data_IF_995525700590
#
_entry.id   IF_995525700590
#
_cell.length_a   1.000
_cell.length_b   1.000
_cell.length_c   1.000
_cell.angle_alpha   90.00
_cell.angle_beta   90.00
_cell.angle_gamma   90.00
#
_symmetry.space_group_name_H-M   'P 1'
#
loop_
_entity.id
_entity.type
_entity.pdbx_description
1 polymer ?
2 polymer ?
3 branched ?
4 non-polymer ?
5 non-polymer ?
6 non-polymer ?
#
# COMPACT_ATOMS: atom_id res chain seq x y z
N UNK A 1 18.31 3.15 28.67
CA UNK A 1 16.95 3.57 28.38
C UNK A 1 16.95 4.82 27.51
N UNK A 2 16.28 4.73 26.35
CA UNK A 2 16.38 5.75 25.32
C UNK A 2 15.00 6.12 24.76
N UNK A 3 13.96 5.99 25.58
CA UNK A 3 12.63 6.39 25.18
C UNK A 3 11.89 7.02 26.34
N UNK A 4 10.75 7.65 26.02
CA UNK A 4 9.90 8.28 27.02
C UNK A 4 8.47 7.83 26.78
N UNK A 5 7.86 7.23 27.81
CA UNK A 5 6.54 6.67 27.70
C UNK A 5 5.47 7.63 28.24
N UNK A 6 4.28 7.54 27.66
CA UNK A 6 3.14 8.26 28.14
C UNK A 6 1.90 7.38 28.08
N UNK A 7 0.76 7.92 28.50
CA UNK A 7 -0.48 7.12 28.45
C UNK A 7 -0.86 6.65 27.06
N UNK A 8 -0.56 7.42 26.00
CA UNK A 8 -1.00 7.06 24.66
C UNK A 8 0.06 7.32 23.61
N UNK A 9 1.34 7.21 23.95
CA UNK A 9 2.40 7.49 23.00
C UNK A 9 3.71 6.88 23.49
N UNK A 10 4.75 7.01 22.66
CA UNK A 10 6.10 6.56 22.98
C UNK A 10 7.05 7.40 22.14
N UNK A 11 7.66 8.40 22.75
CA UNK A 11 8.64 9.24 22.06
C UNK A 11 9.99 8.53 22.10
N UNK A 12 10.62 8.24 20.94
CA UNK A 12 11.91 7.54 20.93
C UNK A 12 13.08 8.48 21.26
N UNK A 13 13.04 9.04 22.47
CA UNK A 13 14.08 9.95 22.90
C UNK A 13 14.11 9.97 24.43
N UNK A 14 15.33 9.92 24.99
CA UNK A 14 15.47 9.85 26.44
C UNK A 14 15.08 11.18 27.09
N UNK A 15 14.40 11.08 28.23
CA UNK A 15 13.96 12.25 28.98
C UNK A 15 14.90 12.58 30.14
N UNK A 16 16.16 12.15 30.06
CA UNK A 16 17.10 12.42 31.15
C UNK A 16 17.50 13.88 31.21
N UNK A 17 17.21 14.66 30.17
CA UNK A 17 17.43 16.10 30.18
C UNK A 17 16.15 16.88 30.45
N UNK A 18 15.00 16.19 30.52
CA UNK A 18 13.74 16.82 30.84
C UNK A 18 13.11 17.60 29.72
N UNK A 19 13.57 17.43 28.47
CA UNK A 19 13.04 18.21 27.35
C UNK A 19 11.94 17.50 26.59
N UNK A 20 11.74 16.20 26.83
CA UNK A 20 10.74 15.45 26.07
C UNK A 20 9.34 15.93 26.43
N UNK A 21 8.51 16.13 25.40
CA UNK A 21 7.13 16.60 25.56
C UNK A 21 6.19 15.60 24.90
N UNK A 22 4.91 15.73 25.23
CA UNK A 22 3.90 14.89 24.61
C UNK A 22 3.78 15.21 23.12
N UNK A 23 3.78 14.20 22.24
CA UNK A 23 3.58 14.48 20.81
C UNK A 23 2.21 15.03 20.48
N UNK A 24 1.30 15.08 21.44
CA UNK A 24 -0.01 15.68 21.26
C UNK A 24 -0.08 17.12 21.74
N UNK A 25 1.04 17.69 22.20
CA UNK A 25 0.95 18.96 22.91
C UNK A 25 2.02 19.97 22.50
N UNK A 26 3.21 19.50 22.13
CA UNK A 26 4.31 20.43 21.87
C UNK A 26 5.18 19.89 20.75
N UNK A 27 5.83 20.76 19.98
CA UNK A 27 6.70 20.29 18.90
C UNK A 27 7.84 19.42 19.40
N UNK A 28 8.29 18.51 18.53
CA UNK A 28 9.28 17.52 18.88
C UNK A 28 10.64 17.84 18.26
N UNK A 29 11.09 19.09 18.38
CA UNK A 29 12.33 19.50 17.75
C UNK A 29 13.57 18.98 18.46
N UNK A 30 13.41 18.16 19.50
CA UNK A 30 14.55 17.54 20.15
C UNK A 30 14.89 16.17 19.57
N UNK A 31 13.97 15.53 18.84
CA UNK A 31 14.27 14.30 18.14
C UNK A 31 14.61 14.53 16.67
N UNK A 32 14.48 15.76 16.17
CA UNK A 32 14.80 16.10 14.80
C UNK A 32 14.83 17.61 14.68
N UNK A 33 15.81 18.12 13.93
CA UNK A 33 15.89 19.54 13.70
C UNK A 33 14.65 20.02 12.94
N UNK A 34 14.27 21.30 13.07
CA UNK A 34 13.08 21.78 12.38
C UNK A 34 13.11 21.61 10.88
N UNK A 35 14.28 21.73 10.24
CA UNK A 35 14.34 21.56 8.79
C UNK A 35 14.00 20.14 8.37
N UNK A 36 14.28 19.16 9.23
CA UNK A 36 13.90 17.79 8.92
C UNK A 36 12.39 17.61 8.95
N UNK A 37 11.69 18.39 9.78
CA UNK A 37 10.23 18.39 9.74
C UNK A 37 9.74 19.07 8.47
N UNK A 38 10.44 20.11 8.02
CA UNK A 38 10.10 20.74 6.74
C UNK A 38 10.33 19.79 5.58
N UNK A 39 11.43 19.03 5.60
CA UNK A 39 11.66 18.05 4.55
C UNK A 39 10.63 16.93 4.62
N UNK A 40 10.19 16.58 5.84
CA UNK A 40 9.08 15.64 5.96
C UNK A 40 7.81 16.23 5.35
N UNK A 41 7.55 17.51 5.61
CA UNK A 41 6.42 18.18 4.97
C UNK A 41 6.61 18.26 3.47
N UNK A 42 7.85 18.49 3.02
CA UNK A 42 8.12 18.57 1.59
C UNK A 42 7.83 17.25 0.90
N UNK A 43 8.17 16.13 1.54
CA UNK A 43 7.91 14.83 0.92
C UNK A 43 6.42 14.52 0.89
N UNK A 44 5.69 14.89 1.93
CA UNK A 44 4.23 14.72 1.91
C UNK A 44 3.63 15.54 0.77
N UNK A 45 4.16 16.74 0.54
CA UNK A 45 3.68 17.56 -0.57
C UNK A 45 3.93 16.87 -1.90
N UNK A 46 5.08 16.21 -2.04
CA UNK A 46 5.38 15.50 -3.28
C UNK A 46 4.41 14.35 -3.52
N UNK A 47 4.13 13.56 -2.47
CA UNK A 47 3.20 12.46 -2.61
C UNK A 47 1.79 12.95 -2.94
N UNK A 48 1.39 14.11 -2.43
CA UNK A 48 0.08 14.65 -2.75
C UNK A 48 0.04 15.15 -4.18
N UNK A 49 1.05 15.91 -4.59
CA UNK A 49 1.06 16.50 -5.92
C UNK A 49 1.16 15.46 -7.02
N UNK A 50 1.79 14.31 -6.75
CA UNK A 50 1.87 13.22 -7.71
C UNK A 50 0.81 12.15 -7.49
N UNK A 51 0.50 11.81 -6.23
CA UNK A 51 -0.42 10.73 -5.97
C UNK A 51 -1.87 11.05 -6.27
N UNK A 52 -2.27 12.32 -6.07
CA UNK A 52 -3.68 12.65 -6.30
C UNK A 52 -4.04 12.70 -7.77
N UNK A 53 -3.33 13.46 -8.64
CA UNK A 53 -3.77 13.51 -10.05
C UNK A 53 -3.76 12.15 -10.74
N UNK A 54 -2.69 11.37 -10.56
CA UNK A 54 -2.59 10.08 -11.25
C UNK A 54 -3.68 9.14 -10.79
N UNK A 55 -4.04 9.18 -9.51
CA UNK A 55 -5.08 8.29 -9.00
C UNK A 55 -6.47 8.85 -9.27
N UNK A 56 -6.65 10.17 -9.24
CA UNK A 56 -7.95 10.73 -9.57
C UNK A 56 -8.25 10.59 -11.05
N UNK A 57 -7.24 10.81 -11.91
CA UNK A 57 -7.43 10.66 -13.35
C UNK A 57 -7.85 9.24 -13.71
N UNK A 58 -7.39 8.25 -12.94
CA UNK A 58 -7.81 6.87 -13.18
C UNK A 58 -9.31 6.71 -12.99
N UNK A 59 -9.86 7.32 -11.92
CA UNK A 59 -11.30 7.28 -11.73
C UNK A 59 -12.03 8.13 -12.76
N UNK A 60 -11.39 9.19 -13.24
CA UNK A 60 -12.07 10.10 -14.17
C UNK A 60 -12.22 9.47 -15.56
N UNK A 61 -11.14 8.89 -16.08
CA UNK A 61 -11.20 8.32 -17.42
C UNK A 61 -12.13 7.10 -17.46
N UNK A 62 -12.28 6.40 -16.34
CA UNK A 62 -13.22 5.29 -16.28
C UNK A 62 -14.65 5.79 -16.45
N UNK A 63 -14.96 6.96 -15.89
CA UNK A 63 -16.28 7.54 -16.07
C UNK A 63 -16.51 7.91 -17.53
N UNK A 64 -15.45 8.29 -18.24
CA UNK A 64 -15.59 8.79 -19.60
C UNK A 64 -15.49 7.71 -20.67
N UNK A 65 -14.71 6.65 -20.42
CA UNK A 65 -14.44 5.62 -21.43
C UNK A 65 -15.20 4.35 -21.06
N UNK A 66 -16.19 3.99 -21.88
CA UNK A 66 -17.04 2.84 -21.58
C UNK A 66 -16.24 1.55 -21.56
N UNK A 67 -15.24 1.43 -22.45
CA UNK A 67 -14.47 0.19 -22.54
C UNK A 67 -13.63 -0.09 -21.30
N UNK A 68 -13.52 0.86 -20.38
CA UNK A 68 -12.77 0.62 -19.15
C UNK A 68 -13.61 0.03 -18.04
N UNK A 69 -14.94 0.06 -18.16
CA UNK A 69 -15.84 -0.38 -17.10
C UNK A 69 -16.17 -1.86 -17.24
N UNK A 70 -15.11 -2.68 -17.21
CA UNK A 70 -15.22 -4.13 -17.26
C UNK A 70 -14.94 -4.72 -15.88
N UNK A 71 -15.49 -5.91 -15.57
CA UNK A 71 -15.30 -6.46 -14.23
C UNK A 71 -13.85 -6.67 -13.83
N UNK A 72 -12.99 -7.08 -14.78
CA UNK A 72 -11.58 -7.28 -14.47
C UNK A 72 -10.86 -5.98 -14.13
N UNK A 73 -11.50 -4.83 -14.36
CA UNK A 73 -10.93 -3.53 -14.02
C UNK A 73 -11.44 -2.99 -12.69
N UNK A 74 -12.40 -3.66 -12.05
CA UNK A 74 -12.92 -3.17 -10.78
C UNK A 74 -11.81 -3.04 -9.74
N UNK A 75 -10.95 -4.06 -9.65
CA UNK A 75 -9.93 -4.08 -8.61
C UNK A 75 -8.87 -3.02 -8.87
N UNK A 76 -8.69 -2.61 -10.12
CA UNK A 76 -7.80 -1.50 -10.41
C UNK A 76 -8.40 -0.18 -9.93
N UNK A 77 -9.71 -0.01 -10.10
CA UNK A 77 -10.38 1.16 -9.55
C UNK A 77 -10.34 1.13 -8.03
N UNK A 78 -10.46 -0.06 -7.43
CA UNK A 78 -10.32 -0.18 -5.99
C UNK A 78 -8.91 0.21 -5.55
N UNK A 79 -7.90 -0.06 -6.39
CA UNK A 79 -6.54 0.36 -6.08
C UNK A 79 -6.41 1.87 -6.08
N UNK A 80 -7.07 2.55 -7.03
CA UNK A 80 -6.99 4.00 -7.08
C UNK A 80 -7.69 4.65 -5.89
N UNK A 81 -8.81 4.06 -5.46
CA UNK A 81 -9.51 4.59 -4.29
C UNK A 81 -8.67 4.41 -3.04
N UNK A 82 -8.04 3.24 -2.89
CA UNK A 82 -7.18 3.01 -1.73
C UNK A 82 -6.03 4.01 -1.69
N UNK A 83 -5.42 4.30 -2.84
CA UNK A 83 -4.36 5.30 -2.86
C UNK A 83 -4.87 6.67 -2.46
N UNK A 84 -6.13 6.98 -2.78
CA UNK A 84 -6.69 8.25 -2.37
C UNK A 84 -6.95 8.30 -0.87
N UNK A 85 -7.30 7.17 -0.26
CA UNK A 85 -7.39 7.10 1.19
C UNK A 85 -6.03 7.38 1.83
N UNK A 86 -4.95 6.87 1.23
CA UNK A 86 -3.61 7.17 1.72
C UNK A 86 -3.26 8.65 1.54
N UNK A 87 -3.79 9.28 0.49
CA UNK A 87 -3.43 10.66 0.19
C UNK A 87 -4.11 11.62 1.16
N UNK A 88 -5.42 11.47 1.35
CA UNK A 88 -6.16 12.42 2.16
C UNK A 88 -6.26 11.99 3.62
N UNK A 89 -6.40 10.70 3.89
CA UNK A 89 -6.45 10.24 5.27
C UNK A 89 -5.11 10.23 5.96
N UNK A 90 -4.02 10.34 5.21
CA UNK A 90 -2.69 10.24 5.79
C UNK A 90 -1.72 11.31 5.34
N UNK A 91 -1.53 11.45 4.03
CA UNK A 91 -0.50 12.35 3.52
C UNK A 91 -0.81 13.80 3.85
N UNK A 92 -2.04 14.23 3.63
CA UNK A 92 -2.41 15.63 3.91
C UNK A 92 -2.35 15.90 5.41
N UNK A 93 -2.81 14.95 6.22
CA UNK A 93 -2.75 15.14 7.67
C UNK A 93 -1.30 15.25 8.14
N UNK A 94 -0.41 14.43 7.58
CA UNK A 94 0.98 14.48 8.00
C UNK A 94 1.67 15.74 7.53
N UNK A 95 1.35 16.22 6.33
CA UNK A 95 1.85 17.51 5.88
C UNK A 95 1.45 18.61 6.85
N UNK A 96 0.22 18.54 7.35
CA UNK A 96 -0.25 19.56 8.29
C UNK A 96 0.47 19.44 9.64
N UNK A 97 0.50 18.23 10.20
CA UNK A 97 1.11 18.05 11.52
C UNK A 97 2.61 18.32 11.50
N UNK A 98 3.31 17.89 10.44
CA UNK A 98 4.74 18.14 10.36
C UNK A 98 5.05 19.63 10.35
N UNK A 99 4.15 20.45 9.81
CA UNK A 99 4.35 21.89 9.84
C UNK A 99 4.18 22.45 11.25
N UNK A 100 3.52 21.72 12.14
CA UNK A 100 3.45 22.09 13.54
C UNK A 100 4.61 21.55 14.36
N UNK A 101 5.23 20.46 13.93
CA UNK A 101 6.27 19.80 14.69
C UNK A 101 5.79 18.66 15.56
N UNK A 102 4.49 18.39 15.59
CA UNK A 102 3.92 17.33 16.41
C UNK A 102 2.50 17.07 15.92
N UNK A 103 1.86 16.06 16.51
CA UNK A 103 0.52 15.63 16.09
C UNK A 103 -0.49 16.45 16.87
N UNK A 104 -1.08 17.44 16.20
CA UNK A 104 -1.93 18.41 16.89
C UNK A 104 -3.34 17.89 17.15
N UNK A 105 -3.79 16.87 16.43
CA UNK A 105 -5.17 16.43 16.55
C UNK A 105 -5.41 15.51 17.73
N UNK A 106 -4.38 15.22 18.53
CA UNK A 106 -4.55 14.47 19.76
C UNK A 106 -4.79 13.00 19.54
N UNK A 107 -5.03 12.29 20.64
CA UNK A 107 -5.22 10.82 20.53
C UNK A 107 -6.39 10.41 19.67
N UNK A 108 -7.49 11.17 19.68
CA UNK A 108 -8.64 10.82 18.84
C UNK A 108 -8.29 10.94 17.36
N UNK A 109 -7.73 12.09 16.96
CA UNK A 109 -7.23 12.24 15.61
C UNK A 109 -6.14 11.26 15.25
N UNK A 110 -5.40 10.77 16.25
CA UNK A 110 -4.39 9.74 16.00
C UNK A 110 -5.05 8.43 15.59
N UNK A 111 -6.14 8.06 16.24
CA UNK A 111 -6.87 6.86 15.82
C UNK A 111 -7.51 7.06 14.46
N UNK A 112 -7.99 8.27 14.18
CA UNK A 112 -8.59 8.56 12.87
C UNK A 112 -7.54 8.46 11.78
N UNK A 113 -6.49 9.28 11.87
CA UNK A 113 -5.43 9.25 10.86
C UNK A 113 -4.76 7.89 10.79
N UNK A 114 -4.71 7.17 11.90
CA UNK A 114 -4.13 5.83 11.88
C UNK A 114 -5.04 4.79 11.26
N UNK A 115 -6.36 4.93 11.46
CA UNK A 115 -7.29 3.96 10.89
C UNK A 115 -7.34 4.09 9.37
N UNK A 116 -7.44 5.32 8.86
CA UNK A 116 -7.56 5.51 7.42
C UNK A 116 -6.24 5.32 6.69
N UNK A 117 -5.11 5.60 7.34
CA UNK A 117 -3.82 5.32 6.70
C UNK A 117 -3.57 3.83 6.63
N UNK A 118 -3.91 3.09 7.69
CA UNK A 118 -3.79 1.63 7.65
C UNK A 118 -4.79 1.02 6.68
N UNK A 119 -6.03 1.52 6.69
CA UNK A 119 -7.04 1.00 5.78
C UNK A 119 -6.63 1.21 4.33
N UNK A 120 -6.12 2.40 3.99
CA UNK A 120 -5.73 2.68 2.62
C UNK A 120 -4.60 1.79 2.15
N UNK A 121 -3.58 1.60 2.98
CA UNK A 121 -2.47 0.74 2.61
C UNK A 121 -2.85 -0.71 2.52
N UNK A 122 -3.79 -1.16 3.36
CA UNK A 122 -4.20 -2.57 3.35
C UNK A 122 -5.10 -2.88 2.17
N UNK A 123 -6.00 -1.97 1.80
CA UNK A 123 -6.83 -2.18 0.61
C UNK A 123 -5.95 -2.27 -0.63
N UNK A 124 -4.96 -1.37 -0.74
CA UNK A 124 -4.03 -1.44 -1.86
C UNK A 124 -3.21 -2.73 -1.80
N UNK A 125 -2.81 -3.14 -0.59
CA UNK A 125 -2.08 -4.40 -0.42
C UNK A 125 -2.90 -5.57 -0.95
N UNK A 126 -4.13 -5.73 -0.45
CA UNK A 126 -4.96 -6.86 -0.83
C UNK A 126 -5.53 -6.73 -2.23
N UNK A 127 -5.62 -5.51 -2.77
CA UNK A 127 -6.00 -5.37 -4.18
C UNK A 127 -4.96 -5.99 -5.09
N UNK A 128 -3.68 -5.88 -4.73
CA UNK A 128 -2.63 -6.51 -5.53
C UNK A 128 -2.68 -8.03 -5.42
N UNK A 129 -3.18 -8.54 -4.28
CA UNK A 129 -3.34 -9.99 -4.14
C UNK A 129 -4.53 -10.47 -4.98
N UNK A 130 -5.67 -9.79 -4.84
CA UNK A 130 -6.86 -10.19 -5.59
C UNK A 130 -6.62 -10.08 -7.08
N UNK A 131 -5.90 -9.03 -7.52
CA UNK A 131 -5.60 -8.89 -8.94
C UNK A 131 -4.78 -10.07 -9.45
N UNK A 132 -3.86 -10.58 -8.64
CA UNK A 132 -3.08 -11.74 -9.03
C UNK A 132 -3.94 -13.00 -9.09
N UNK A 133 -4.87 -13.15 -8.14
CA UNK A 133 -5.75 -14.31 -8.12
C UNK A 133 -6.62 -14.32 -9.38
N UNK A 134 -7.20 -13.17 -9.73
CA UNK A 134 -8.05 -13.09 -10.91
C UNK A 134 -7.27 -13.36 -12.18
N UNK A 135 -6.09 -12.75 -12.32
CA UNK A 135 -5.27 -13.00 -13.50
C UNK A 135 -4.85 -14.45 -13.59
N UNK A 136 -4.61 -15.10 -12.45
CA UNK A 136 -4.28 -16.52 -12.46
C UNK A 136 -5.49 -17.37 -12.83
N UNK A 137 -6.66 -17.04 -12.27
CA UNK A 137 -7.86 -17.81 -12.55
C UNK A 137 -8.27 -17.66 -14.02
N UNK A 138 -8.16 -16.43 -14.56
CA UNK A 138 -8.62 -16.17 -15.91
C UNK A 138 -7.67 -16.79 -16.94
N UNK A 139 -6.37 -16.67 -16.73
CA UNK A 139 -5.39 -17.09 -17.73
C UNK A 139 -5.03 -18.56 -17.58
N UNK A 140 -4.70 -19.00 -16.36
CA UNK A 140 -4.30 -20.39 -16.16
C UNK A 140 -5.47 -21.37 -16.21
N UNK A 141 -6.70 -20.88 -16.19
CA UNK A 141 -7.93 -21.69 -16.24
C UNK A 141 -7.85 -22.90 -15.30
N UNK A 142 -7.60 -22.68 -14.01
CA UNK A 142 -7.45 -23.81 -13.08
C UNK A 142 -8.76 -24.50 -12.73
N UNK A 143 -9.90 -23.83 -12.93
CA UNK A 143 -11.20 -24.41 -12.63
C UNK A 143 -11.90 -24.81 -13.93
N UNK A 144 -12.73 -25.86 -13.83
CA UNK A 144 -13.36 -26.45 -15.00
C UNK A 144 -14.55 -25.59 -15.44
N UNK A 145 -14.46 -25.02 -16.64
CA UNK A 145 -15.56 -24.29 -17.27
C UNK A 145 -16.06 -23.16 -16.37
N UNK A 146 -15.19 -22.19 -16.16
CA UNK A 146 -15.48 -21.05 -15.31
C UNK A 146 -15.19 -19.76 -16.07
N UNK A 147 -16.10 -18.80 -15.98
CA UNK A 147 -15.97 -17.50 -16.61
C UNK A 147 -16.09 -16.42 -15.55
N UNK A 148 -15.11 -15.53 -15.50
CA UNK A 148 -15.07 -14.48 -14.49
C UNK A 148 -16.08 -13.39 -14.83
N UNK A 149 -17.03 -13.14 -13.93
CA UNK A 149 -18.07 -12.18 -14.19
C UNK A 149 -18.11 -11.00 -13.24
N UNK A 150 -19.20 -10.24 -13.29
CA UNK A 150 -19.31 -9.05 -12.44
C UNK A 150 -19.44 -9.42 -10.96
N UNK A 151 -20.16 -10.51 -10.66
CA UNK A 151 -20.33 -10.90 -9.27
C UNK A 151 -19.03 -11.39 -8.64
N UNK A 152 -18.17 -12.03 -9.43
CA UNK A 152 -16.87 -12.42 -8.91
C UNK A 152 -15.96 -11.20 -8.71
N UNK A 153 -16.10 -10.19 -9.56
CA UNK A 153 -15.29 -8.99 -9.42
C UNK A 153 -15.69 -8.19 -8.19
N UNK A 154 -16.99 -8.12 -7.90
CA UNK A 154 -17.46 -7.38 -6.74
C UNK A 154 -17.00 -8.07 -5.45
N UNK A 155 -17.11 -9.39 -5.40
CA UNK A 155 -16.61 -10.13 -4.23
C UNK A 155 -15.11 -9.94 -4.05
N UNK A 156 -14.37 -9.77 -5.15
CA UNK A 156 -12.95 -9.52 -5.03
C UNK A 156 -12.65 -8.19 -4.35
N UNK A 157 -13.43 -7.16 -4.67
CA UNK A 157 -13.26 -5.86 -4.00
C UNK A 157 -13.73 -5.95 -2.55
N UNK A 158 -14.87 -6.60 -2.32
CA UNK A 158 -15.38 -6.76 -0.97
C UNK A 158 -14.42 -7.56 -0.09
N UNK A 159 -13.71 -8.51 -0.68
CA UNK A 159 -12.73 -9.28 0.07
C UNK A 159 -11.57 -8.41 0.55
N UNK A 160 -11.18 -7.41 -0.25
CA UNK A 160 -10.10 -6.53 0.17
C UNK A 160 -10.53 -5.65 1.35
N UNK A 161 -11.76 -5.14 1.31
CA UNK A 161 -12.25 -4.31 2.41
C UNK A 161 -12.35 -5.10 3.70
N UNK A 162 -12.82 -6.35 3.62
CA UNK A 162 -12.94 -7.19 4.81
C UNK A 162 -11.55 -7.48 5.39
N UNK A 163 -10.57 -7.75 4.52
CA UNK A 163 -9.21 -7.98 5.01
C UNK A 163 -8.62 -6.72 5.61
N UNK A 164 -8.95 -5.56 5.03
CA UNK A 164 -8.44 -4.30 5.57
C UNK A 164 -9.11 -3.96 6.91
N UNK A 165 -10.43 -4.18 7.01
CA UNK A 165 -11.11 -3.96 8.28
C UNK A 165 -10.63 -4.94 9.34
N UNK A 166 -10.32 -6.18 8.94
CA UNK A 166 -9.71 -7.15 9.85
C UNK A 166 -8.29 -6.77 10.21
N UNK A 167 -7.83 -5.60 9.78
CA UNK A 167 -6.47 -5.15 9.99
C UNK A 167 -6.36 -3.76 10.61
N UNK A 168 -7.37 -2.91 10.47
CA UNK A 168 -7.33 -1.56 11.01
C UNK A 168 -8.27 -1.32 12.18
N UNK A 169 -9.33 -2.12 12.31
CA UNK A 169 -10.29 -2.00 13.39
C UNK A 169 -9.79 -2.53 14.74
N UNK A 170 -9.02 -3.62 14.80
CA UNK A 170 -8.56 -4.14 16.10
C UNK A 170 -7.85 -3.09 16.95
N UNK A 171 -6.96 -2.26 16.39
CA UNK A 171 -6.33 -1.23 17.23
C UNK A 171 -7.32 -0.24 17.84
N UNK A 172 -8.50 -0.06 17.24
CA UNK A 172 -9.51 0.83 17.80
C UNK A 172 -10.30 0.19 18.92
N UNK A 173 -10.16 -1.11 19.17
CA UNK A 173 -11.00 -1.81 20.13
C UNK A 173 -10.17 -2.62 21.12
N UNK A 174 -8.85 -2.46 21.08
CA UNK A 174 -8.00 -3.01 22.12
C UNK A 174 -7.05 -4.13 21.73
N UNK A 175 -6.91 -4.43 20.44
CA UNK A 175 -5.86 -5.34 19.97
C UNK A 175 -4.83 -4.50 19.25
N UNK A 176 -3.65 -4.34 19.88
CA UNK A 176 -2.67 -3.33 19.50
C UNK A 176 -3.29 -1.94 19.66
N UNK A 177 -2.70 -0.93 19.03
CA UNK A 177 -3.17 0.44 19.21
C UNK A 177 -2.48 1.34 18.19
N UNK A 178 -3.02 2.54 18.03
CA UNK A 178 -2.43 3.57 17.17
C UNK A 178 -1.72 4.60 18.03
N UNK A 179 -0.45 4.83 17.74
CA UNK A 179 0.34 5.87 18.42
C UNK A 179 1.20 6.58 17.39
N UNK A 180 1.60 7.82 17.69
CA UNK A 180 2.53 8.53 16.78
C UNK A 180 3.85 7.78 16.65
N UNK A 181 4.33 7.66 15.42
CA UNK A 181 5.56 6.95 15.10
C UNK A 181 6.63 7.91 14.62
N UNK A 182 7.88 7.44 14.67
CA UNK A 182 9.02 8.18 14.19
C UNK A 182 9.13 9.59 14.75
N UNK A 183 8.98 10.59 13.88
CA UNK A 183 8.99 11.99 14.27
C UNK A 183 7.66 12.45 14.86
N UNK A 184 6.79 11.51 15.21
CA UNK A 184 5.58 11.73 15.98
C UNK A 184 4.55 12.58 15.25
N UNK A 185 4.63 12.64 13.92
CA UNK A 185 3.70 13.45 13.14
C UNK A 185 2.62 12.63 12.44
N UNK A 186 2.83 11.32 12.31
CA UNK A 186 1.82 10.42 11.76
C UNK A 186 1.67 9.22 12.68
N UNK A 187 0.47 8.63 12.67
CA UNK A 187 0.13 7.55 13.58
C UNK A 187 0.04 6.23 12.83
N UNK A 188 0.35 5.15 13.54
CA UNK A 188 0.32 3.83 12.96
C UNK A 188 0.24 2.76 14.02
N UNK A 189 0.32 1.50 13.57
CA UNK A 189 0.25 0.36 14.48
C UNK A 189 1.48 0.36 15.39
N UNK A 190 1.26 0.06 16.66
CA UNK A 190 2.32 0.05 17.66
C UNK A 190 3.11 -1.24 17.56
N UNK A 191 4.39 -1.13 17.19
CA UNK A 191 5.32 -2.26 17.22
C UNK A 191 6.66 -1.87 17.83
N UNK A 192 6.73 -0.73 18.51
CA UNK A 192 7.93 -0.28 19.18
C UNK A 192 7.86 -0.47 20.70
N UNK A 193 6.66 -0.66 21.24
CA UNK A 193 6.42 -0.97 22.64
C UNK A 193 5.65 -2.26 22.77
N UNK A 194 5.95 -3.08 23.78
CA UNK A 194 5.21 -4.33 24.01
C UNK A 194 3.99 -4.14 24.90
N UNK A 195 3.13 -3.17 24.55
CA UNK A 195 1.99 -2.79 25.36
C UNK A 195 1.10 -3.99 25.67
N UNK A 196 1.35 -4.64 26.81
CA UNK A 196 0.63 -5.87 27.15
C UNK A 196 -0.86 -5.65 27.37
N UNK A 197 -1.28 -4.42 27.70
CA UNK A 197 -2.70 -4.17 27.92
C UNK A 197 -3.53 -4.38 26.65
N UNK A 198 -2.91 -4.28 25.47
CA UNK A 198 -3.61 -4.47 24.21
C UNK A 198 -3.03 -5.60 23.38
N UNK A 199 -2.11 -6.39 23.93
CA UNK A 199 -1.54 -7.57 23.27
C UNK A 199 -0.90 -7.20 21.94
N UNK A 200 0.13 -6.34 22.02
CA UNK A 200 0.83 -5.91 20.82
C UNK A 200 1.57 -7.06 20.15
N UNK A 201 2.07 -8.02 20.93
CA UNK A 201 2.92 -9.06 20.35
C UNK A 201 2.13 -9.99 19.45
N UNK A 202 1.00 -10.51 19.95
CA UNK A 202 0.19 -11.42 19.15
C UNK A 202 -0.40 -10.74 17.92
N UNK A 203 -0.59 -9.42 17.96
CA UNK A 203 -1.11 -8.72 16.79
C UNK A 203 -0.03 -8.54 15.73
N UNK A 204 1.19 -8.18 16.14
CA UNK A 204 2.28 -8.03 15.19
C UNK A 204 2.56 -9.36 14.50
N UNK A 205 2.44 -10.47 15.23
CA UNK A 205 2.62 -11.79 14.63
C UNK A 205 1.50 -12.09 13.66
N UNK A 206 0.25 -11.91 14.10
CA UNK A 206 -0.89 -12.02 13.20
C UNK A 206 -0.78 -11.06 12.04
N UNK A 207 -0.21 -9.88 12.27
CA UNK A 207 0.04 -8.94 11.19
C UNK A 207 1.03 -9.52 10.19
N UNK A 208 2.12 -10.11 10.69
CA UNK A 208 3.18 -10.60 9.81
C UNK A 208 2.73 -11.82 9.02
N UNK A 209 2.03 -12.75 9.68
CA UNK A 209 1.67 -14.01 9.03
C UNK A 209 0.52 -13.78 8.05
N UNK A 210 -0.60 -13.25 8.55
CA UNK A 210 -1.82 -13.20 7.74
C UNK A 210 -1.74 -12.09 6.70
N UNK A 211 -1.16 -10.95 7.04
CA UNK A 211 -1.21 -9.78 6.16
C UNK A 211 0.13 -9.47 5.50
N UNK A 212 1.07 -10.42 5.50
CA UNK A 212 2.29 -10.24 4.74
C UNK A 212 2.79 -11.56 4.14
N UNK A 213 2.82 -12.62 4.95
CA UNK A 213 3.27 -13.91 4.46
C UNK A 213 2.25 -14.51 3.50
N UNK A 214 0.98 -14.57 3.94
CA UNK A 214 -0.08 -15.06 3.05
C UNK A 214 -0.18 -14.24 1.77
N UNK A 215 -0.17 -12.90 1.80
CA UNK A 215 -0.17 -12.17 0.52
C UNK A 215 1.05 -12.46 -0.34
N UNK A 216 2.22 -12.65 0.27
CA UNK A 216 3.43 -12.87 -0.51
C UNK A 216 3.41 -14.23 -1.19
N UNK A 217 2.92 -15.25 -0.49
CA UNK A 217 2.86 -16.59 -1.07
C UNK A 217 1.84 -16.64 -2.20
N UNK A 218 0.68 -16.01 -2.00
CA UNK A 218 -0.38 -16.03 -3.02
C UNK A 218 0.08 -15.32 -4.28
N UNK A 219 0.73 -14.15 -4.13
CA UNK A 219 1.20 -13.42 -5.30
C UNK A 219 2.27 -14.21 -6.04
N UNK A 220 3.18 -14.85 -5.31
CA UNK A 220 4.25 -15.61 -5.96
C UNK A 220 3.69 -16.84 -6.68
N UNK A 221 2.75 -17.54 -6.04
CA UNK A 221 2.17 -18.72 -6.66
C UNK A 221 1.37 -18.37 -7.91
N UNK A 222 0.48 -17.38 -7.79
CA UNK A 222 -0.38 -17.02 -8.92
C UNK A 222 0.44 -16.55 -10.11
N UNK A 223 1.32 -15.57 -9.90
CA UNK A 223 2.13 -15.07 -11.00
C UNK A 223 3.18 -16.09 -11.45
N UNK A 224 3.58 -16.99 -10.55
CA UNK A 224 4.46 -18.07 -10.97
C UNK A 224 3.76 -19.02 -11.92
N UNK A 225 2.51 -19.39 -11.60
CA UNK A 225 1.72 -20.24 -12.48
C UNK A 225 1.43 -19.53 -13.80
N UNK A 226 1.22 -18.22 -13.76
CA UNK A 226 0.89 -17.47 -14.97
C UNK A 226 2.08 -17.48 -15.94
N UNK A 227 3.27 -17.12 -15.45
CA UNK A 227 4.45 -17.13 -16.31
C UNK A 227 4.72 -18.53 -16.85
N UNK A 228 4.41 -19.57 -16.06
CA UNK A 228 4.60 -20.93 -16.54
C UNK A 228 3.59 -21.24 -17.65
N UNK A 229 2.33 -20.87 -17.45
CA UNK A 229 1.31 -21.10 -18.48
C UNK A 229 1.66 -20.38 -19.78
N UNK A 230 2.13 -19.14 -19.67
CA UNK A 230 2.40 -18.35 -20.88
C UNK A 230 3.62 -18.89 -21.62
N UNK A 231 4.69 -19.21 -20.88
CA UNK A 231 5.87 -19.77 -21.53
C UNK A 231 5.59 -21.13 -22.15
N UNK A 232 4.74 -21.94 -21.52
CA UNK A 232 4.37 -23.23 -22.09
C UNK A 232 3.58 -23.07 -23.37
N UNK A 233 2.61 -22.15 -23.37
CA UNK A 233 1.79 -21.95 -24.57
C UNK A 233 2.62 -21.40 -25.72
N UNK A 234 3.52 -20.47 -25.45
CA UNK A 234 4.35 -19.91 -26.51
C UNK A 234 5.33 -20.96 -27.04
N UNK A 235 5.85 -21.81 -26.17
CA UNK A 235 6.76 -22.86 -26.61
C UNK A 235 6.07 -23.84 -27.56
N UNK A 236 4.78 -24.09 -27.32
CA UNK A 236 3.99 -24.95 -28.19
C UNK A 236 3.40 -24.20 -29.37
N UNK A 237 3.84 -22.97 -29.61
CA UNK A 237 3.30 -22.14 -30.69
C UNK A 237 4.35 -21.12 -31.13
N UNK A 238 5.55 -21.61 -31.43
CA UNK A 238 6.66 -20.75 -31.82
C UNK A 238 6.53 -20.22 -33.25
N UNK A 239 5.50 -20.64 -33.99
CA UNK A 239 5.24 -20.08 -35.31
C UNK A 239 4.55 -18.73 -35.23
N UNK A 240 4.03 -18.35 -34.06
CA UNK A 240 3.34 -17.09 -33.85
C UNK A 240 4.30 -16.11 -33.19
N UNK A 241 4.76 -15.11 -33.95
CA UNK A 241 5.64 -14.10 -33.39
C UNK A 241 4.93 -13.24 -32.35
N UNK A 242 3.62 -13.05 -32.50
CA UNK A 242 2.86 -12.28 -31.52
C UNK A 242 2.83 -12.98 -30.18
N UNK A 243 2.62 -14.30 -30.18
CA UNK A 243 2.63 -15.05 -28.92
C UNK A 243 4.01 -15.00 -28.28
N UNK A 244 5.07 -14.88 -29.08
CA UNK A 244 6.42 -14.76 -28.52
C UNK A 244 6.64 -13.39 -27.91
N UNK A 245 6.06 -12.34 -28.50
CA UNK A 245 6.13 -11.02 -27.88
C UNK A 245 5.32 -10.97 -26.60
N UNK A 246 4.15 -11.60 -26.59
CA UNK A 246 3.31 -11.59 -25.40
C UNK A 246 4.00 -12.29 -24.24
N UNK A 247 4.67 -13.40 -24.50
CA UNK A 247 5.35 -14.13 -23.44
C UNK A 247 6.45 -13.28 -22.81
N UNK A 248 7.16 -12.49 -23.62
CA UNK A 248 8.20 -11.62 -23.08
C UNK A 248 7.59 -10.48 -22.27
N UNK A 249 6.55 -9.84 -22.81
CA UNK A 249 5.93 -8.72 -22.10
C UNK A 249 5.29 -9.18 -20.80
N UNK A 250 4.59 -10.31 -20.82
CA UNK A 250 3.97 -10.82 -19.60
C UNK A 250 5.03 -11.16 -18.56
N UNK A 251 6.13 -11.79 -18.98
CA UNK A 251 7.21 -12.09 -18.06
C UNK A 251 7.84 -10.82 -17.51
N UNK A 252 8.05 -9.82 -18.37
CA UNK A 252 8.66 -8.57 -17.91
C UNK A 252 7.76 -7.86 -16.91
N UNK A 253 6.44 -7.91 -17.10
CA UNK A 253 5.53 -7.26 -16.16
C UNK A 253 5.47 -8.00 -14.83
N UNK A 254 5.51 -9.34 -14.86
CA UNK A 254 5.44 -10.10 -13.62
C UNK A 254 6.68 -9.83 -12.77
N UNK A 255 7.84 -9.69 -13.40
CA UNK A 255 9.05 -9.35 -12.67
C UNK A 255 8.93 -7.95 -12.06
N UNK A 256 8.39 -7.00 -12.84
CA UNK A 256 8.22 -5.64 -12.34
C UNK A 256 7.22 -5.61 -11.17
N UNK A 257 6.12 -6.36 -11.29
CA UNK A 257 5.11 -6.33 -10.23
C UNK A 257 5.62 -6.98 -8.95
N UNK A 258 6.33 -8.10 -9.08
CA UNK A 258 6.83 -8.79 -7.89
C UNK A 258 7.94 -7.98 -7.23
N UNK A 259 8.85 -7.42 -8.03
CA UNK A 259 9.94 -6.62 -7.46
C UNK A 259 9.39 -5.36 -6.82
N UNK A 260 8.43 -4.70 -7.46
CA UNK A 260 7.82 -3.51 -6.86
C UNK A 260 7.11 -3.85 -5.56
N UNK A 261 6.47 -5.02 -5.49
CA UNK A 261 5.79 -5.42 -4.27
C UNK A 261 6.80 -5.63 -3.14
N UNK A 262 7.95 -6.23 -3.46
CA UNK A 262 8.99 -6.42 -2.45
C UNK A 262 9.57 -5.08 -2.00
N UNK A 263 9.88 -4.20 -2.95
CA UNK A 263 10.39 -2.87 -2.61
C UNK A 263 9.40 -2.12 -1.71
N UNK A 264 8.10 -2.41 -1.87
CA UNK A 264 7.09 -1.70 -1.09
C UNK A 264 7.02 -2.19 0.35
N UNK A 265 6.95 -3.51 0.56
CA UNK A 265 6.63 -4.04 1.88
C UNK A 265 7.77 -4.76 2.57
N UNK A 266 8.85 -5.11 1.87
CA UNK A 266 9.91 -5.87 2.51
C UNK A 266 10.73 -5.00 3.46
N UNK A 267 11.08 -3.76 3.10
CA UNK A 267 11.70 -2.88 4.11
C UNK A 267 10.82 -2.67 5.33
N UNK A 268 9.52 -2.45 5.13
CA UNK A 268 8.60 -2.35 6.26
C UNK A 268 8.48 -3.66 7.02
N UNK A 269 8.76 -4.79 6.37
CA UNK A 269 8.71 -6.06 7.06
C UNK A 269 9.91 -6.23 7.98
N UNK A 270 11.12 -6.16 7.43
CA UNK A 270 12.31 -6.44 8.22
C UNK A 270 12.61 -5.37 9.25
N UNK A 271 12.52 -4.10 8.85
CA UNK A 271 12.85 -3.01 9.77
C UNK A 271 11.88 -2.99 10.95
N UNK A 272 10.59 -3.19 10.69
CA UNK A 272 9.63 -3.28 11.79
C UNK A 272 9.81 -4.56 12.58
N UNK A 273 10.24 -5.65 11.92
CA UNK A 273 10.56 -6.87 12.64
C UNK A 273 11.75 -6.67 13.55
N UNK A 274 12.76 -5.92 13.09
CA UNK A 274 13.92 -5.65 13.93
C UNK A 274 13.56 -4.73 15.09
N UNK A 275 12.77 -3.69 14.82
CA UNK A 275 12.32 -2.79 15.88
C UNK A 275 11.45 -3.53 16.89
N UNK A 276 10.69 -4.53 16.42
CA UNK A 276 9.85 -5.29 17.32
C UNK A 276 10.67 -6.26 18.16
N UNK A 277 11.56 -7.02 17.52
CA UNK A 277 12.40 -7.98 18.24
C UNK A 277 13.42 -7.26 19.12
N UNK A 278 14.41 -6.62 18.50
CA UNK A 278 15.41 -5.86 19.25
C UNK A 278 14.77 -4.59 19.81
N UNK A 279 13.78 -4.76 20.68
CA UNK A 279 12.93 -3.66 21.11
C UNK A 279 13.67 -2.76 22.10
N UNK A 280 13.08 -1.59 22.35
CA UNK A 280 13.61 -0.67 23.34
C UNK A 280 14.99 -0.13 23.03
N UNK A 281 15.46 -0.29 21.79
CA UNK A 281 16.80 0.14 21.42
C UNK A 281 16.79 1.62 21.05
N UNK A 282 17.93 2.11 20.55
CA UNK A 282 18.09 3.53 20.22
C UNK A 282 17.76 3.74 18.75
N UNK A 283 16.48 3.56 18.43
CA UNK A 283 16.01 3.75 17.06
C UNK A 283 15.99 5.22 16.73
N UNK A 284 16.71 5.61 15.68
CA UNK A 284 16.64 6.96 15.18
C UNK A 284 15.27 7.24 14.59
N UNK A 285 14.64 8.33 15.01
CA UNK A 285 13.38 8.74 14.36
C UNK A 285 13.51 8.94 12.87
N UNK A 286 14.72 9.25 12.39
CA UNK A 286 14.99 9.26 10.96
C UNK A 286 15.05 7.83 10.43
N UNK A 287 15.55 6.89 11.24
CA UNK A 287 15.61 5.49 10.85
C UNK A 287 14.24 4.83 10.90
N UNK A 288 13.33 5.36 11.71
CA UNK A 288 11.95 4.83 11.76
C UNK A 288 11.25 4.98 10.41
N UNK A 289 11.50 6.09 9.72
CA UNK A 289 10.76 6.43 8.51
C UNK A 289 11.42 5.92 7.23
N UNK A 290 12.44 5.08 7.34
CA UNK A 290 13.06 4.46 6.17
C UNK A 290 12.08 3.47 5.55
N UNK A 291 11.44 2.58 6.32
CA UNK A 291 10.41 1.72 5.69
C UNK A 291 9.19 2.48 5.23
N UNK A 292 8.77 3.51 5.96
CA UNK A 292 7.60 4.30 5.56
C UNK A 292 7.82 5.02 4.24
N UNK A 293 9.07 5.28 3.87
CA UNK A 293 9.36 5.94 2.60
C UNK A 293 8.93 5.08 1.42
N UNK A 294 9.35 3.81 1.40
CA UNK A 294 9.04 2.95 0.26
C UNK A 294 7.56 2.60 0.20
N UNK A 295 6.92 2.40 1.35
CA UNK A 295 5.53 1.98 1.36
C UNK A 295 4.60 3.11 0.98
N UNK A 296 4.82 4.32 1.51
CA UNK A 296 3.95 5.45 1.23
C UNK A 296 4.03 5.85 -0.24
N UNK A 297 5.22 5.76 -0.83
CA UNK A 297 5.40 6.13 -2.23
C UNK A 297 4.67 5.18 -3.18
N UNK A 298 4.24 4.01 -2.71
CA UNK A 298 3.45 3.12 -3.56
C UNK A 298 2.14 3.75 -4.00
N UNK A 299 1.69 4.80 -3.31
CA UNK A 299 0.52 5.54 -3.80
C UNK A 299 0.79 6.22 -5.14
N UNK A 300 2.06 6.34 -5.52
CA UNK A 300 2.43 6.97 -6.78
C UNK A 300 2.83 5.95 -7.83
N UNK A 301 3.65 4.95 -7.47
CA UNK A 301 4.16 4.03 -8.48
C UNK A 301 3.29 2.81 -8.70
N UNK A 302 2.35 2.50 -7.80
CA UNK A 302 1.38 1.47 -8.13
C UNK A 302 0.47 1.91 -9.27
N UNK A 303 -0.01 3.16 -9.31
CA UNK A 303 -0.74 3.61 -10.51
C UNK A 303 0.12 3.58 -11.77
N UNK A 304 1.41 3.91 -11.65
CA UNK A 304 2.28 3.89 -12.83
C UNK A 304 2.40 2.48 -13.38
N UNK A 305 2.55 1.49 -12.50
CA UNK A 305 2.76 0.12 -12.95
C UNK A 305 1.46 -0.54 -13.36
N UNK A 306 0.41 -0.39 -12.56
CA UNK A 306 -0.82 -1.13 -12.76
C UNK A 306 -1.87 -0.38 -13.58
N UNK A 307 -1.68 0.92 -13.84
CA UNK A 307 -2.63 1.68 -14.62
C UNK A 307 -1.96 2.25 -15.87
N UNK A 308 -0.95 3.10 -15.66
CA UNK A 308 -0.29 3.78 -16.78
C UNK A 308 0.38 2.80 -17.73
N UNK A 309 0.89 1.68 -17.21
CA UNK A 309 1.48 0.65 -18.06
C UNK A 309 0.46 -0.34 -18.57
N UNK A 310 -0.83 -0.04 -18.42
CA UNK A 310 -1.91 -0.81 -19.03
C UNK A 310 -2.32 -0.09 -20.31
N UNK A 311 -2.26 -0.80 -21.44
CA UNK A 311 -2.51 -0.17 -22.74
C UNK A 311 -3.88 0.47 -22.80
N UNK A 312 -4.90 -0.22 -22.29
CA UNK A 312 -6.27 0.29 -22.38
C UNK A 312 -6.44 1.56 -21.55
N UNK A 313 -5.82 1.61 -20.36
CA UNK A 313 -5.94 2.81 -19.53
C UNK A 313 -5.09 3.95 -20.07
N UNK A 314 -3.88 3.64 -20.55
CA UNK A 314 -2.99 4.69 -21.01
C UNK A 314 -3.55 5.39 -22.24
N UNK A 315 -4.18 4.65 -23.14
CA UNK A 315 -4.77 5.26 -24.34
C UNK A 315 -5.92 6.19 -23.96
N UNK A 316 -6.78 5.75 -23.04
CA UNK A 316 -7.89 6.60 -22.60
C UNK A 316 -7.41 7.83 -21.85
N UNK A 317 -6.30 7.72 -21.11
CA UNK A 317 -5.81 8.88 -20.37
C UNK A 317 -5.13 9.87 -21.30
N UNK A 318 -4.43 9.38 -22.33
CA UNK A 318 -3.83 10.29 -23.30
C UNK A 318 -4.93 11.03 -24.07
N UNK A 319 -6.01 10.33 -24.40
CA UNK A 319 -7.15 10.97 -25.05
C UNK A 319 -7.75 12.05 -24.15
N UNK A 320 -7.97 11.71 -22.88
CA UNK A 320 -8.60 12.66 -21.96
C UNK A 320 -7.69 13.85 -21.68
N UNK A 321 -6.40 13.60 -21.45
CA UNK A 321 -5.48 14.69 -21.14
C UNK A 321 -5.22 15.57 -22.37
N UNK A 322 -5.24 14.99 -23.56
CA UNK A 322 -5.03 15.76 -24.79
C UNK A 322 -6.34 16.24 -25.40
N UNK A 323 -7.30 16.62 -24.57
CA UNK A 323 -8.54 17.31 -24.93
C UNK A 323 -9.49 16.47 -25.77
N UNK A 324 -9.14 15.24 -26.12
CA UNK A 324 -10.09 14.36 -26.77
C UNK A 324 -9.64 13.71 -28.06
N UNK A 325 -8.39 13.93 -28.49
CA UNK A 325 -7.91 13.40 -29.76
C UNK A 325 -6.49 12.88 -29.59
N UNK A 326 -6.33 11.56 -29.66
CA UNK A 326 -5.03 10.90 -29.84
C UNK A 326 -5.21 9.38 -29.91
N UNK B 1 -4.23 -17.80 -25.41
CA UNK B 1 -4.07 -16.98 -24.21
C UNK B 1 -4.06 -15.50 -24.55
N UNK B 2 -3.84 -15.20 -25.83
CA UNK B 2 -3.70 -13.81 -26.26
C UNK B 2 -4.92 -12.97 -25.89
N UNK B 3 -6.11 -13.58 -25.95
CA UNK B 3 -7.32 -12.82 -25.62
C UNK B 3 -7.44 -12.61 -24.12
N UNK B 4 -7.10 -13.62 -23.32
CA UNK B 4 -7.15 -13.48 -21.88
C UNK B 4 -6.07 -12.56 -21.34
N UNK B 5 -4.91 -12.51 -22.02
CA UNK B 5 -3.86 -11.59 -21.59
C UNK B 5 -4.26 -10.14 -21.81
N UNK B 6 -5.10 -9.87 -22.81
CA UNK B 6 -5.59 -8.51 -23.04
C UNK B 6 -6.67 -8.14 -22.04
N UNK B 7 -7.52 -9.10 -21.67
CA UNK B 7 -8.59 -8.84 -20.70
C UNK B 7 -8.00 -8.39 -19.36
N UNK B 8 -6.90 -9.04 -18.92
CA UNK B 8 -6.27 -8.70 -17.65
C UNK B 8 -5.27 -7.58 -17.79
N UNK B 9 -5.13 -6.99 -18.98
CA UNK B 9 -4.27 -5.84 -19.15
C UNK B 9 -2.79 -6.14 -19.09
N UNK B 10 -2.38 -7.36 -19.46
CA UNK B 10 -0.99 -7.72 -19.46
C UNK B 10 -0.36 -7.71 -20.85
N UNK B 11 -1.16 -7.65 -21.90
CA UNK B 11 -0.64 -7.61 -23.26
C UNK B 11 -1.59 -6.86 -24.19
#
# INVERSE_FOLDING_TARGET
MNGTEGPNFYVPFSNKTGVVRSPFEAPQYYLAEPWQFSMLAAYMFLLIMLGFPINFLTLYVTVQHKKLRTPLNYILLNLAVADLFMVFGGFTTTLYTSLHGYFVFGPTGCNLEGFFATLGGEIALWSLVVLAIERYVVVCKPMSNFRFGENHAIMGVAFTWVMALACAAPPLVGWSRYIPEGMQCSCGIDYYTPHEETNNESFVIYMFVVHFIIPLIVIFFCYGQLVFTVKEAAAQQQESATTQKAEKEVTRMVIIMVIAFLICWLPYAGVAFYIFTHQGSDFGPIFMTIPAFFAKTSAVYNPVIYIMMNKQFRNCMVTTLCCGKNPLGDDEASTTVSKTETSQVAPA
ILENLKDVGLF
#
